data_IF_302791167619
#
_entry.id   IF_302791167619
#
_cell.length_a   1.000
_cell.length_b   1.000
_cell.length_c   1.000
_cell.angle_alpha   90.00
_cell.angle_beta   90.00
_cell.angle_gamma   90.00
#
_symmetry.space_group_name_H-M   'P 1'
#
loop_
_entity.id
_entity.type
_entity.pdbx_description
1 polymer ?
#
# COMPACT_ATOMS: atom_id res chain seq x y z
N UNK A 1 20.68 10.09 -6.76
CA UNK A 1 20.14 9.57 -5.64
C UNK A 1 19.01 10.79 -4.98
N UNK A 2 17.68 10.06 -4.48
CA UNK A 2 16.61 10.55 -4.37
C UNK A 2 16.33 10.55 -2.64
N UNK A 3 16.30 11.09 -1.80
CA UNK A 3 15.84 10.68 -0.64
C UNK A 3 14.54 11.55 0.12
N UNK A 4 13.59 10.92 0.49
CA UNK A 4 12.52 11.48 0.91
C UNK A 4 12.31 11.56 2.01
N UNK A 5 11.57 12.44 2.87
CA UNK A 5 10.80 12.38 4.60
C UNK A 5 9.76 12.27 4.50
N UNK A 6 9.07 11.03 5.00
CA UNK A 6 7.94 10.12 5.00
C UNK A 6 7.27 11.46 6.20
N UNK A 7 7.81 12.48 6.80
CA UNK A 7 7.05 12.98 7.21
C UNK A 7 6.17 14.37 6.36
N UNK A 8 6.76 14.89 5.43
CA UNK A 8 6.68 15.09 4.73
C UNK A 8 5.31 14.55 3.85
N UNK A 9 5.02 13.28 3.46
CA UNK A 9 4.56 12.33 2.49
C UNK A 9 3.37 12.50 3.42
N UNK A 10 3.00 12.41 4.72
CA UNK A 10 2.58 12.47 5.36
C UNK A 10 1.27 13.99 5.91
N UNK A 11 2.07 15.22 5.79
CA UNK A 11 1.25 16.45 5.80
C UNK A 11 0.95 16.49 4.26
N UNK A 12 0.90 15.90 3.19
CA UNK A 12 0.46 15.97 1.96
C UNK A 12 -0.97 15.57 2.28
N UNK A 13 -0.39 14.34 2.53
CA UNK A 13 -2.20 13.42 3.03
C UNK A 13 -2.96 14.02 3.85
N UNK A 14 -2.48 14.37 4.50
CA UNK A 14 -3.65 14.69 5.65
C UNK A 14 -4.17 16.40 4.85
N UNK A 15 -3.17 17.54 4.65
CA UNK A 15 -3.99 18.49 3.96
C UNK A 15 -4.66 18.38 2.88
N UNK A 16 -4.69 17.36 2.40
CA UNK A 16 -5.51 17.02 1.48
C UNK A 16 -6.81 15.80 1.18
N UNK A 17 -6.40 14.90 2.74
CA UNK A 17 -7.42 14.11 3.23
C UNK A 17 -7.23 13.06 1.76
N UNK A 18 -6.00 12.57 1.81
CA UNK A 18 -5.97 11.99 1.05
C UNK A 18 -5.34 10.37 1.56
N UNK A 19 -5.86 8.94 0.99
CA UNK A 19 -5.23 7.62 1.36
C UNK A 19 -4.29 7.41 1.07
N UNK A 20 -3.86 7.62 -0.45
CA UNK A 20 -2.39 7.42 -0.77
C UNK A 20 -2.00 8.80 -1.92
N UNK A 21 -0.74 8.20 -1.53
CA UNK A 21 0.24 9.69 -1.81
C UNK A 21 1.50 8.82 -2.49
N UNK A 22 1.50 8.70 -3.84
CA UNK A 22 3.07 7.70 -4.45
C UNK A 22 4.02 9.21 -4.11
N UNK A 23 5.09 8.63 -4.04
CA UNK A 23 5.91 9.70 -3.55
C UNK A 23 7.44 9.34 -4.17
N UNK A 24 7.52 8.26 -4.90
CA UNK A 24 8.78 7.82 -6.30
C UNK A 24 8.20 7.32 -7.23
N UNK A 25 8.67 7.04 -8.38
CA UNK A 25 8.45 6.69 -9.59
C UNK A 25 9.69 6.58 -10.57
N UNK A 26 10.05 5.24 -10.68
CA UNK A 26 11.06 5.13 -11.65
C UNK A 26 10.45 4.19 -12.71
N UNK A 27 11.49 3.68 -13.66
CA UNK A 27 11.14 3.21 -14.92
C UNK A 27 10.97 1.16 -14.22
N UNK A 28 11.32 1.10 -13.06
CA UNK A 28 11.33 -0.33 -11.96
C UNK A 28 10.67 -0.40 -11.02
N UNK A 29 9.85 0.58 -10.79
CA UNK A 29 9.02 0.56 -9.11
C UNK A 29 8.64 1.85 -8.97
N UNK A 30 8.07 1.77 -7.91
CA UNK A 30 7.01 3.02 -7.38
C UNK A 30 6.73 3.07 -5.91
N UNK A 31 6.58 3.97 -5.52
CA UNK A 31 6.41 3.97 -3.78
C UNK A 31 5.58 4.76 -3.27
N UNK A 32 4.97 4.43 -2.52
CA UNK A 32 4.02 5.45 -1.76
C UNK A 32 3.58 5.14 -0.27
N UNK A 33 2.70 6.36 0.09
CA UNK A 33 2.25 6.05 1.63
C UNK A 33 0.69 5.82 1.84
N UNK A 34 0.21 4.82 2.10
CA UNK A 34 -1.37 4.10 1.97
C UNK A 34 -1.47 4.10 3.40
N UNK A 35 -3.28 5.05 3.90
CA UNK A 35 -3.86 4.67 5.11
C UNK A 35 -4.59 4.96 4.94
N UNK A 36 -5.44 3.93 6.16
CA UNK A 36 -6.88 3.89 6.41
C UNK A 36 -7.22 4.28 8.31
N UNK A 37 -7.90 4.33 8.51
CA UNK A 37 -8.47 4.64 9.38
C UNK A 37 -9.27 3.14 10.30
N UNK A 38 -9.00 3.39 11.61
CA UNK A 38 -9.36 2.15 12.14
C UNK A 38 -11.00 2.15 12.15
N UNK A 39 -11.74 0.98 11.68
CA UNK A 39 -12.96 0.89 11.33
C UNK A 39 -13.52 0.98 10.42
N UNK A 40 -12.63 1.64 9.19
CA UNK A 40 -12.71 1.58 7.91
C UNK A 40 -12.15 0.51 6.71
N UNK A 41 -13.20 0.86 5.82
CA UNK A 41 -13.18 -0.44 4.81
C UNK A 41 -11.90 -0.06 3.70
N UNK A 42 -11.34 -1.05 3.47
CA UNK A 42 -9.96 -1.13 2.60
C UNK A 42 -10.57 -1.91 1.21
N UNK A 43 -11.14 -1.37 0.33
CA UNK A 43 -11.76 -1.17 -0.95
C UNK A 43 -10.36 -1.47 -2.20
N UNK A 44 -9.54 -2.19 -2.12
CA UNK A 44 -8.63 -1.78 -2.77
C UNK A 44 -8.97 -2.81 -3.98
N UNK A 45 -8.19 -2.70 -5.14
CA UNK A 45 -8.07 -4.15 -6.11
C UNK A 45 -7.13 -4.62 -6.61
N UNK A 46 -7.24 -5.63 -6.87
CA UNK A 46 -5.52 -6.19 -7.13
C UNK A 46 -4.80 -5.57 -8.05
N UNK A 47 -3.42 -5.61 -7.95
CA UNK A 47 -2.77 -4.74 -8.89
C UNK A 47 -1.66 -5.96 -9.48
N UNK A 48 -1.46 -5.57 -10.94
CA UNK A 48 -1.05 -5.91 -11.98
C UNK A 48 0.77 -5.86 -11.73
N UNK A 49 1.17 -4.95 -10.82
CA UNK A 49 2.52 -5.47 -10.06
C UNK A 49 2.79 -6.33 -8.60
N UNK A 50 3.94 -6.49 -8.23
CA UNK A 50 4.08 -7.21 -7.50
C UNK A 50 3.82 -6.20 -5.84
N UNK A 51 3.91 -6.45 -5.05
CA UNK A 51 3.88 -5.04 -3.89
C UNK A 51 4.44 -5.74 -2.78
N UNK A 52 4.93 -4.97 -1.60
CA UNK A 52 5.43 -4.95 -0.27
C UNK A 52 5.18 -3.60 0.33
N UNK A 53 4.05 -4.20 1.06
CA UNK A 53 3.83 -3.39 2.81
C UNK A 53 4.88 -3.53 3.19
N UNK A 54 5.46 -2.36 3.84
CA UNK A 54 5.72 -1.81 5.48
C UNK A 54 5.01 -0.70 6.49
N UNK A 55 4.46 -1.98 7.05
CA UNK A 55 3.68 -0.86 8.25
C UNK A 55 4.07 -0.09 8.90
N UNK A 56 4.18 0.90 8.77
CA UNK A 56 4.88 1.74 9.81
C UNK A 56 3.67 2.51 11.26
N UNK A 57 2.22 2.10 10.86
CA UNK A 57 1.89 2.59 12.10
C UNK A 57 0.64 1.45 12.35
N UNK A 58 0.04 1.07 13.05
CA UNK A 58 -1.53 0.66 13.62
C UNK A 58 -1.32 -0.70 13.12
N UNK A 59 -2.79 -1.52 13.57
CA UNK A 59 -3.00 -3.13 13.67
C UNK A 59 -4.40 -3.45 13.03
N UNK A 60 -4.21 -4.39 12.46
CA UNK A 60 -5.50 -5.01 11.18
C UNK A 60 -5.36 -6.36 11.07
N UNK A 61 -5.96 -7.24 10.52
CA UNK A 61 -5.78 -8.40 9.85
C UNK A 61 -5.53 -7.77 8.11
N UNK A 62 -4.47 -8.64 7.57
CA UNK A 62 -4.52 -8.79 6.09
C UNK A 62 -4.69 -10.09 5.71
N UNK A 63 -5.80 -10.01 4.53
CA UNK A 63 -6.45 -11.14 4.10
C UNK A 63 -5.99 -11.28 2.74
N UNK A 64 -5.81 -12.42 1.76
CA UNK A 64 -5.43 -13.07 0.61
C UNK A 64 -6.08 -13.90 0.49
N UNK A 65 -7.44 -13.90 0.02
CA UNK A 65 -7.92 -15.35 0.04
C UNK A 65 -8.18 -16.07 0.58
N UNK A 66 -8.11 -17.21 1.32
CA UNK A 66 -8.58 -17.68 2.87
C UNK A 66 -7.51 -17.41 3.67
N UNK A 67 -6.44 -17.19 3.20
CA UNK A 67 -4.96 -16.95 4.33
C UNK A 67 -5.42 -15.42 5.03
N UNK A 68 -5.74 -14.90 6.14
CA UNK A 68 -5.62 -14.05 7.51
C UNK A 68 -4.73 -14.47 8.30
N UNK A 69 -4.14 -13.43 8.44
CA UNK A 69 -3.38 -12.83 9.37
C UNK A 69 -3.35 -11.31 10.42
N UNK A 70 -2.74 -11.54 11.45
CA UNK A 70 -2.44 -10.40 12.34
C UNK A 70 -0.91 -9.56 11.76
N UNK A 71 -1.43 -7.92 11.36
CA UNK A 71 -0.47 -7.70 10.89
C UNK A 71 -0.26 -6.25 12.03
N UNK A 72 0.42 -5.15 12.17
CA UNK A 72 0.87 -4.57 13.33
C UNK A 72 1.93 -3.57 12.71
N UNK A 73 2.11 -2.41 13.74
CA UNK A 73 3.82 -1.41 13.08
C UNK A 73 4.82 -2.62 12.75
N UNK A 74 5.61 -2.48 11.84
CA UNK A 74 6.49 -3.64 11.70
C UNK A 74 6.53 -4.53 10.93
N UNK A 75 5.15 -4.77 10.66
CA UNK A 75 5.18 -5.59 9.33
C UNK A 75 5.33 -5.51 8.19
N UNK A 76 6.33 -6.50 7.64
CA UNK A 76 6.57 -6.48 6.04
C UNK A 76 5.68 -7.66 5.62
N UNK A 77 4.76 -7.03 4.18
CA UNK A 77 4.24 -8.27 3.49
C UNK A 77 4.60 -8.10 2.12
N UNK A 78 4.47 -9.42 1.47
CA UNK A 78 4.47 -9.12 -0.02
C UNK A 78 3.07 -10.25 -0.52
N UNK A 79 2.84 -9.25 -1.41
CA UNK A 79 1.73 -9.66 -2.23
C UNK A 79 1.71 -9.68 -3.67
N UNK A 80 1.89 -10.95 -4.53
CA UNK A 80 2.32 -11.05 -6.24
C UNK A 80 1.21 -10.55 -6.59
N UNK A 81 1.65 -10.33 -7.95
CA UNK A 81 0.67 -9.45 -8.76
C UNK A 81 -0.74 -10.45 -9.58
N UNK A 82 -1.68 -9.26 -9.52
CA UNK A 82 -2.92 -9.93 -9.70
C UNK A 82 -3.82 -10.67 -8.49
N UNK A 83 -3.07 -10.62 -7.44
CA UNK A 83 -3.80 -11.41 -6.08
C UNK A 83 -4.58 -10.56 -5.27
N UNK A 84 -6.18 -10.93 -5.17
CA UNK A 84 -6.47 -10.17 -4.28
C UNK A 84 -6.03 -10.46 -2.78
N UNK A 85 -6.57 -9.06 -2.54
CA UNK A 85 -5.82 -8.63 -1.14
C UNK A 85 -6.30 -7.78 -0.06
N UNK A 86 -6.59 -7.58 1.16
CA UNK A 86 -6.99 -6.23 1.81
C UNK A 86 -6.67 -6.18 2.91
N UNK A 87 -6.56 -5.24 3.57
CA UNK A 87 -6.54 -4.74 5.40
C UNK A 87 -7.81 -5.12 5.76
N UNK A 88 -8.18 -6.09 6.42
CA UNK A 88 -9.70 -6.05 7.67
C UNK A 88 -9.13 -6.06 8.78
N UNK A 89 -11.10 -5.80 9.77
CA UNK A 89 -10.68 -5.67 11.08
C UNK A 89 -9.44 -4.63 11.70
N UNK A 90 -9.15 -3.22 11.24
CA UNK A 90 -8.62 -2.44 11.13
C UNK A 90 -8.99 -1.61 12.62
N UNK A 91 -8.29 -2.42 13.90
CA UNK A 91 -8.38 -1.41 15.25
C UNK A 91 -7.69 -0.76 15.55
N UNK A 92 -6.40 -0.25 14.72
CA UNK A 92 -5.81 1.27 14.86
C UNK A 92 -5.55 1.84 13.64
N UNK A 93 -5.10 3.17 13.60
CA UNK A 93 -5.26 3.94 12.59
C UNK A 93 -4.03 3.06 11.76
N UNK A 94 -4.08 2.79 10.20
CA UNK A 94 -3.02 1.73 9.76
C UNK A 94 -1.98 3.04 8.35
N UNK A 95 -0.90 3.00 8.76
CA UNK A 95 -0.21 3.08 7.63
C UNK A 95 0.85 2.19 7.50
N UNK A 96 1.32 2.89 5.78
CA UNK A 96 2.47 1.60 5.26
C UNK A 96 3.17 1.95 4.16
N UNK A 97 3.96 2.03 4.38
CA UNK A 97 4.91 2.10 2.90
C UNK A 97 4.54 1.13 2.21
N UNK A 98 3.92 1.36 0.78
CA UNK A 98 3.91 0.54 -0.23
C UNK A 98 4.86 0.66 -1.70
N UNK A 99 5.33 -0.60 -2.03
CA UNK A 99 6.46 -0.40 -3.19
C UNK A 99 6.04 -0.93 -3.76
N UNK A 100 5.96 -1.00 -5.19
CA UNK A 100 5.16 -1.51 -6.17
C UNK A 100 6.76 -2.16 -7.14
N UNK A 101 6.81 -3.12 -7.78
CA UNK A 101 7.99 -3.51 -8.85
C UNK A 101 7.13 -4.63 -9.97
N UNK A 102 7.28 -3.90 -11.05
CA UNK A 102 7.15 -3.02 -12.00
C UNK A 102 6.45 -1.70 -11.19
N UNK A 103 6.65 -0.19 -11.04
CA UNK A 103 5.79 0.56 -11.16
C UNK A 103 4.74 0.64 -11.40
N UNK A 104 3.76 1.29 -9.95
CA UNK A 104 1.94 0.86 -10.21
C UNK A 104 1.41 1.27 -11.70
N UNK A 105 0.80 0.55 -12.37
CA UNK A 105 0.16 0.61 -13.53
C UNK A 105 0.96 0.13 -14.57
N UNK A 106 2.41 -0.21 -14.64
CA UNK A 106 3.30 -0.15 -15.88
C UNK A 106 3.61 -1.25 -16.08
N UNK A 107 3.04 -2.65 -15.57
CA UNK A 107 2.65 -4.11 -15.91
C UNK A 107 1.50 -4.32 -16.71
N UNK A 108 0.40 -3.28 -16.58
CA UNK A 108 -0.76 -3.69 -17.26
C UNK A 108 -0.23 -3.54 -18.87
N UNK A 109 -1.16 -4.39 -20.01
CA UNK A 109 -0.47 -5.03 -21.15
C UNK A 109 -1.33 -3.34 -21.92
N UNK A 110 -0.44 -3.09 -23.03
CA UNK A 110 -0.38 -2.26 -23.63
C UNK A 110 -2.09 -2.36 -24.29
N UNK A 111 -2.07 -3.46 -24.63
CA UNK A 111 -3.37 -3.96 -25.40
C UNK A 111 -4.74 -3.60 -24.90
N UNK A 112 -4.66 -3.66 -23.09
CA UNK A 112 -5.41 -3.89 -21.86
C UNK A 112 -6.04 -2.29 -22.01
N UNK A 113 -5.38 -1.16 -22.53
CA UNK A 113 -5.67 0.13 -22.09
C UNK A 113 -6.42 0.83 -23.09
#
# INVERSE_FOLDING_TARGET
>A
MLVFDIDAVRRALQAQDLKWKEFMRTDTMSAGVYRLRAGERDEQKPHTEDEVYFLTRGRAKFAAGDNVQDVAEGSIIFVEALRAHRFVDITEDLEAIVIFAPAEGSAASPSAR
#
